data_IF_630402339868
#
_entry.id   IF_630402339868
#
_cell.length_a   1.000
_cell.length_b   1.000
_cell.length_c   1.000
_cell.angle_alpha   90.00
_cell.angle_beta   90.00
_cell.angle_gamma   90.00
#
_symmetry.space_group_name_H-M   'P 1'
#
loop_
_entity.id
_entity.type
_entity.pdbx_description
1 polymer ?
#
# COMPACT_ATOMS: atom_id res chain seq x y z
N UNK A 1 -38.17 46.79 56.76
CA UNK A 1 -37.69 48.25 56.08
C UNK A 1 -36.99 48.84 57.16
N UNK A 2 -35.64 49.75 56.46
CA UNK A 2 -35.08 50.24 55.09
C UNK A 2 -33.85 50.06 54.89
N UNK A 3 -32.92 50.35 53.42
CA UNK A 3 -31.95 51.25 53.07
C UNK A 3 -30.53 50.62 53.30
N UNK A 4 -29.80 50.63 51.94
CA UNK A 4 -29.00 50.67 51.64
C UNK A 4 -27.46 51.03 51.80
N UNK A 5 -26.68 50.41 50.81
CA UNK A 5 -25.14 51.10 50.32
C UNK A 5 -23.83 50.59 51.03
N UNK A 6 -23.10 50.43 50.03
CA UNK A 6 -21.69 50.64 49.74
C UNK A 6 -20.96 48.93 49.08
N UNK A 7 -20.53 49.50 48.06
CA UNK A 7 -19.09 49.72 47.40
C UNK A 7 -18.02 48.62 48.24
N UNK A 8 -17.95 47.93 47.16
CA UNK A 8 -16.82 47.68 45.97
C UNK A 8 -15.51 46.98 46.30
N UNK A 9 -15.03 45.91 45.92
CA UNK A 9 -13.59 45.61 45.78
C UNK A 9 -13.36 44.54 45.09
N UNK A 10 -12.95 44.15 43.82
CA UNK A 10 -12.32 43.20 42.85
C UNK A 10 -11.73 41.86 43.43
N UNK A 11 -12.12 40.95 42.74
CA UNK A 11 -11.33 39.64 42.86
C UNK A 11 -11.46 39.21 41.71
N UNK A 12 -10.42 38.79 40.62
CA UNK A 12 -9.91 38.35 39.34
C UNK A 12 -10.18 37.24 39.49
N UNK A 13 -10.88 37.00 37.87
CA UNK A 13 -11.17 35.31 37.53
C UNK A 13 -9.67 35.21 36.64
N UNK A 14 -9.36 34.47 37.39
CA UNK A 14 -7.41 33.47 36.68
C UNK A 14 -8.38 32.49 35.96
N UNK A 15 -8.73 32.68 34.71
CA UNK A 15 -9.13 31.46 33.55
C UNK A 15 -7.71 30.77 33.53
N UNK A 16 -7.60 29.05 33.74
CA UNK A 16 -6.82 28.50 33.35
C UNK A 16 -6.78 27.92 31.79
N UNK A 17 -5.73 28.87 30.83
CA UNK A 17 -5.35 28.46 29.00
C UNK A 17 -5.04 26.97 29.33
N UNK A 18 -5.80 26.00 28.42
CA UNK A 18 -5.14 25.20 28.01
C UNK A 18 -4.40 25.55 27.18
N UNK A 19 -3.39 25.28 27.09
CA UNK A 19 -2.33 25.16 25.63
C UNK A 19 -2.80 24.24 24.73
N UNK A 20 -3.52 24.57 23.36
CA UNK A 20 -3.51 23.78 22.23
C UNK A 20 -2.00 24.04 21.66
N UNK A 21 -1.80 22.69 21.32
CA UNK A 21 -0.93 22.36 20.58
C UNK A 21 -0.92 22.57 19.64
N UNK A 22 0.56 22.97 18.82
CA UNK A 22 -0.02 24.23 17.37
C UNK A 22 0.61 23.12 16.28
N UNK A 23 -0.71 22.69 15.29
CA UNK A 23 -0.98 21.59 14.48
C UNK A 23 0.35 21.79 13.35
N UNK A 24 0.76 23.38 13.15
CA UNK A 24 2.15 23.40 12.35
C UNK A 24 3.20 22.98 12.80
N UNK A 25 4.08 22.64 13.75
CA UNK A 25 5.12 22.04 14.01
C UNK A 25 5.45 21.03 13.61
N UNK A 26 4.60 19.50 13.05
CA UNK A 26 4.57 18.54 12.10
C UNK A 26 4.89 19.05 10.97
N UNK A 27 4.38 19.86 10.20
CA UNK A 27 4.47 20.46 8.81
C UNK A 27 6.01 20.62 8.47
N UNK A 28 6.66 20.88 9.41
CA UNK A 28 7.95 21.93 8.88
C UNK A 28 8.97 20.93 9.35
N UNK A 29 8.73 19.55 9.93
CA UNK A 29 9.51 18.38 9.57
C UNK A 29 9.90 17.87 8.80
N UNK A 30 9.19 17.82 7.26
CA UNK A 30 9.15 16.68 6.70
C UNK A 30 9.57 17.60 5.51
N UNK A 31 10.20 18.41 5.60
CA UNK A 31 11.04 19.07 4.18
C UNK A 31 12.49 18.46 3.92
N UNK A 32 12.80 17.15 4.45
CA UNK A 32 14.03 16.60 4.05
C UNK A 32 13.94 15.27 3.67
N UNK A 33 12.82 14.62 3.30
CA UNK A 33 12.82 13.21 3.25
C UNK A 33 12.39 13.59 1.79
N UNK A 34 13.32 12.82 0.88
CA UNK A 34 12.60 12.78 -0.82
C UNK A 34 11.31 11.91 -0.55
N UNK A 35 10.67 12.36 -1.21
CA UNK A 35 9.15 11.82 -1.07
C UNK A 35 9.13 10.09 -2.00
N UNK A 36 9.16 9.31 -1.55
CA UNK A 36 8.85 7.99 -2.39
C UNK A 36 8.35 8.18 -3.73
N UNK A 37 8.76 7.39 -4.78
CA UNK A 37 8.14 7.39 -6.27
C UNK A 37 7.11 6.92 -6.15
N UNK A 38 6.77 5.82 -5.82
CA UNK A 38 5.49 4.55 -5.57
C UNK A 38 5.00 5.18 -4.49
N UNK A 39 3.76 6.04 -4.52
CA UNK A 39 2.54 6.49 -3.05
C UNK A 39 1.75 6.19 -3.58
N UNK A 40 1.12 6.64 -2.64
CA UNK A 40 -0.60 7.22 -2.97
C UNK A 40 -0.94 9.08 -2.92
N UNK A 41 -1.82 9.07 -3.88
CA UNK A 41 -1.87 10.89 -4.09
C UNK A 41 -3.03 11.22 -3.53
N UNK A 42 -3.08 12.27 -2.69
CA UNK A 42 -4.37 12.06 -1.51
C UNK A 42 -4.90 13.47 -2.45
N UNK A 43 -5.81 12.83 -3.30
CA UNK A 43 -6.32 14.06 -4.57
C UNK A 43 -8.06 14.02 -3.35
N UNK A 44 -8.42 13.12 -2.67
CA UNK A 44 -9.32 13.66 -2.47
C UNK A 44 -11.09 13.32 -3.02
N UNK A 45 -10.77 12.59 -4.22
CA UNK A 45 -12.06 12.49 -4.94
C UNK A 45 -12.22 11.19 -5.39
N UNK A 46 -13.34 10.98 -4.15
CA UNK A 46 -13.56 9.42 -4.23
C UNK A 46 -13.81 8.48 -5.45
N UNK A 47 -13.29 7.18 -5.37
CA UNK A 47 -13.31 6.04 -6.45
C UNK A 47 -13.62 4.73 -5.80
N UNK A 48 -15.24 4.32 -6.56
CA UNK A 48 -15.93 3.45 -6.44
C UNK A 48 -14.92 2.25 -6.82
N UNK A 49 -14.15 1.19 -5.85
CA UNK A 49 -13.73 0.12 -6.89
C UNK A 49 -14.26 -1.34 -6.65
N UNK A 50 -14.15 -2.47 -7.00
CA UNK A 50 -14.70 -3.91 -6.87
C UNK A 50 -13.55 -4.79 -6.79
N UNK A 51 -12.78 -5.15 -6.16
CA UNK A 51 -11.57 -5.93 -5.98
C UNK A 51 -12.24 -7.05 -6.20
N UNK A 52 -12.07 -7.85 -7.78
CA UNK A 52 -12.94 -9.13 -7.80
C UNK A 52 -11.41 -10.33 -7.58
N UNK A 53 -11.70 -11.30 -6.88
CA UNK A 53 -10.31 -12.62 -6.78
C UNK A 53 -10.40 -13.52 -8.03
N UNK A 54 -10.10 -13.28 -8.92
CA UNK A 54 -10.12 -14.55 -9.60
C UNK A 54 -9.33 -15.50 -9.93
N UNK A 55 -8.14 -15.71 -8.87
CA UNK A 55 -7.35 -16.44 -9.01
C UNK A 55 -7.69 -17.38 -7.57
N UNK A 56 -6.82 -18.53 -7.29
CA UNK A 56 -6.95 -19.49 -6.71
C UNK A 56 -6.56 -19.45 -5.12
N UNK A 57 -5.77 -17.81 -5.28
CA UNK A 57 -5.55 -18.01 -3.88
C UNK A 57 -6.16 -16.97 -2.96
N UNK A 58 -5.75 -17.19 -1.31
CA UNK A 58 -6.65 -16.02 -0.65
C UNK A 58 -5.54 -14.71 -0.62
N UNK A 59 -6.31 -13.68 -1.10
CA UNK A 59 -5.85 -12.42 -1.68
C UNK A 59 -5.94 -11.97 -0.40
N UNK A 60 -4.04 -11.18 -0.29
CA UNK A 60 -4.29 -9.57 0.33
C UNK A 60 -3.88 -8.36 -0.13
N UNK A 61 -5.19 -7.88 -0.16
CA UNK A 61 -4.73 -6.69 -0.85
C UNK A 61 -3.82 -5.24 0.16
N UNK A 62 -3.26 -4.95 -0.76
CA UNK A 62 -1.93 -3.81 -0.02
C UNK A 62 -2.37 -2.36 -0.62
N UNK A 63 -2.54 -1.62 -0.16
CA UNK A 63 -2.76 0.29 -0.37
C UNK A 63 -1.41 0.22 0.26
N UNK A 64 -0.56 1.05 -0.86
CA UNK A 64 0.53 2.48 -0.17
C UNK A 64 0.15 3.40 -0.06
N UNK A 65 0.39 4.03 1.48
CA UNK A 65 -0.37 5.34 1.85
C UNK A 65 0.28 6.57 1.56
N UNK A 66 0.37 7.77 1.54
CA UNK A 66 0.89 9.02 1.04
C UNK A 66 2.23 8.97 1.10
N UNK A 67 2.82 8.00 1.70
CA UNK A 67 4.66 7.92 2.29
C UNK A 67 4.87 6.69 1.54
N UNK A 68 4.51 5.77 0.97
CA UNK A 68 4.56 4.92 -0.21
C UNK A 68 4.37 3.20 0.91
N UNK A 69 4.43 3.51 2.16
CA UNK A 69 4.33 2.35 3.20
C UNK A 69 3.05 1.41 2.74
N UNK A 70 3.53 0.34 2.73
CA UNK A 70 2.17 -0.87 2.39
C UNK A 70 1.59 -1.15 3.52
N UNK A 71 0.46 -0.95 3.20
CA UNK A 71 -0.78 -1.58 4.25
C UNK A 71 -1.91 -2.21 4.24
N UNK A 72 -1.33 -3.26 4.97
CA UNK A 72 -2.45 -4.64 4.23
C UNK A 72 -4.15 -4.15 4.55
N UNK A 73 -4.47 -4.83 3.81
CA UNK A 73 -6.54 -4.28 4.11
C UNK A 73 -6.83 -6.03 4.05
N UNK A 74 -7.98 -6.47 4.64
CA UNK A 74 -8.71 -7.90 5.24
C UNK A 74 -8.92 -8.06 3.78
N UNK A 75 -8.38 -9.57 3.88
CA UNK A 75 -7.96 -10.77 3.19
C UNK A 75 -9.32 -10.83 1.90
N UNK A 76 -9.23 -11.61 0.59
CA UNK A 76 -10.25 -11.89 -0.44
C UNK A 76 -10.41 -13.18 -0.52
N UNK A 77 -11.12 -13.96 -0.20
CA UNK A 77 -11.34 -15.87 -0.35
C UNK A 77 -11.22 -15.90 -2.12
N UNK A 78 -10.86 -16.85 -2.67
CA UNK A 78 -11.07 -17.21 -4.08
C UNK A 78 -12.22 -17.28 -4.38
N UNK A 79 -12.56 -16.71 -5.62
CA UNK A 79 -13.72 -16.63 -6.25
C UNK A 79 -14.34 -15.73 -5.93
N UNK A 80 -14.20 -14.49 -5.35
CA UNK A 80 -15.17 -13.71 -4.53
C UNK A 80 -14.69 -11.76 -4.61
N UNK A 81 -15.67 -11.52 -4.55
CA UNK A 81 -15.04 -9.38 -4.83
C UNK A 81 -15.62 -9.03 -3.99
N UNK A 82 -14.98 -7.95 -3.62
CA UNK A 82 -15.70 -6.76 -2.37
C UNK A 82 -15.43 -5.37 -3.21
N UNK A 83 -16.49 -5.00 -2.53
CA UNK A 83 -16.69 -2.93 -2.94
C UNK A 83 -15.76 -2.24 -2.21
N UNK A 84 -14.95 -1.64 -2.37
CA UNK A 84 -13.96 -0.77 -2.09
C UNK A 84 -13.95 0.63 -2.37
N UNK A 85 -14.29 1.57 -1.62
CA UNK A 85 -14.54 3.02 -1.31
C UNK A 85 -12.59 3.62 -1.56
N UNK A 86 -12.12 3.37 -2.30
CA UNK A 86 -10.55 3.93 -2.59
C UNK A 86 -10.94 5.56 -2.99
N UNK A 87 -9.88 6.37 -2.93
CA UNK A 87 -9.60 7.46 -4.28
C UNK A 87 -8.62 7.40 -5.27
N UNK A 88 -9.15 8.27 -6.16
CA UNK A 88 -8.15 8.73 -7.92
C UNK A 88 -6.75 8.98 -6.75
N UNK A 89 -6.04 7.75 -8.03
CA UNK A 89 -4.20 8.19 -7.75
C UNK A 89 -3.95 7.38 -6.57
N UNK A 90 -4.62 6.75 -5.54
CA UNK A 90 -4.57 5.67 -4.31
C UNK A 90 -3.98 4.36 -5.39
N UNK A 91 -2.34 3.84 -5.00
CA UNK A 91 -1.84 3.24 -5.22
C UNK A 91 -1.95 1.74 -4.67
N UNK A 92 -2.61 -0.02 -5.27
CA UNK A 92 -2.66 -0.37 -4.52
C UNK A 92 -1.70 -1.85 -5.49
N UNK A 93 -1.18 -2.74 -4.52
CA UNK A 93 -0.64 -4.33 -4.89
C UNK A 93 -1.19 -5.65 -4.06
N UNK A 94 -1.35 -6.57 -4.65
CA UNK A 94 -1.98 -7.65 -4.21
C UNK A 94 -1.04 -8.63 -4.07
N UNK A 95 -1.19 -9.39 -3.02
CA UNK A 95 -0.55 -10.52 -2.51
C UNK A 95 -1.40 -11.89 -2.39
N UNK A 96 -0.30 -13.08 -2.27
CA UNK A 96 -1.05 -14.47 -1.87
C UNK A 96 -0.82 -13.72 -0.12
N UNK A 97 -1.82 -13.89 0.45
CA UNK A 97 -2.35 -13.77 2.09
C UNK A 97 -0.84 -15.13 3.20
N UNK A 98 -0.54 -15.84 2.54
CA UNK A 98 -0.05 -16.41 3.09
C UNK A 98 1.65 -16.79 3.22
N UNK A 99 1.83 -16.64 1.55
CA UNK A 99 3.15 -16.72 1.07
C UNK A 99 3.69 -15.18 0.41
N UNK A 100 2.81 -14.26 0.62
CA UNK A 100 3.45 -12.95 -0.19
C UNK A 100 3.46 -13.20 -1.35
N UNK A 101 3.24 -13.92 -2.52
CA UNK A 101 3.58 -14.39 -3.89
C UNK A 101 2.96 -13.05 -4.42
N UNK A 102 3.34 -12.78 -5.55
CA UNK A 102 2.81 -11.53 -6.46
C UNK A 102 2.28 -11.38 -7.17
N UNK A 103 0.74 -11.35 -6.77
CA UNK A 103 -0.49 -11.46 -7.89
C UNK A 103 -0.73 -10.25 -9.26
N UNK A 104 -1.02 -10.42 -10.35
CA UNK A 104 -1.34 -9.66 -11.22
C UNK A 104 -2.99 -9.20 -10.44
N UNK A 105 -3.37 -7.88 -11.19
CA UNK A 105 -4.15 -6.84 -11.06
C UNK A 105 -4.12 -6.08 -12.58
N UNK A 106 -5.58 -6.67 -13.36
CA UNK A 106 -5.54 -6.10 -14.68
C UNK A 106 -4.78 -6.14 -15.50
N UNK A 107 -3.75 -7.35 -15.18
CA UNK A 107 -2.71 -8.10 -16.02
C UNK A 107 -1.23 -6.78 -15.73
N UNK A 108 -1.48 -5.93 -14.68
CA UNK A 108 -0.59 -4.99 -14.21
C UNK A 108 -0.27 -5.97 -12.32
N UNK A 109 1.19 -4.91 -12.36
CA UNK A 109 1.77 -5.37 -10.48
C UNK A 109 0.94 -4.53 -9.66
N UNK A 110 0.56 -3.12 -10.18
CA UNK A 110 0.28 -2.08 -9.70
C UNK A 110 -1.24 -1.52 -9.93
N UNK A 111 -1.78 -1.42 -9.57
CA UNK A 111 -3.60 -0.83 -9.55
C UNK A 111 -3.76 0.83 -9.23
N UNK A 112 -4.22 1.26 -9.62
CA UNK A 112 -4.51 2.98 -9.63
C UNK A 112 -6.45 2.89 -9.70
N UNK A 113 -6.67 3.60 -9.31
CA UNK A 113 -8.76 3.67 -9.27
C UNK A 113 -8.79 5.32 -10.48
N UNK A 114 -8.98 5.00 -10.96
CA UNK A 114 -9.58 6.63 -12.02
C UNK A 114 -10.84 6.98 -11.21
N UNK A 115 -11.31 7.96 -12.18
CA UNK A 115 -12.90 8.45 -11.56
C UNK A 115 -13.92 7.24 -12.47
N UNK A 116 -14.65 7.33 -11.99
CA UNK A 116 -16.13 6.16 -12.10
C UNK A 116 -16.79 7.37 -13.37
N UNK A 117 -16.88 6.16 -14.40
CA UNK A 117 -17.36 6.79 -15.41
C UNK A 117 -19.08 6.51 -15.56
N UNK A 118 -19.66 7.38 -15.67
CA UNK A 118 -21.74 6.73 -15.45
C UNK A 118 -21.87 6.48 -14.37
N UNK A 119 -20.92 6.94 -13.18
CA UNK A 119 -21.62 5.92 -11.77
C UNK A 119 -20.83 4.77 -11.55
N UNK A 120 -20.24 3.71 -13.00
CA UNK A 120 -19.59 2.57 -12.70
C UNK A 120 -18.63 2.13 -12.29
N UNK A 121 -18.51 1.26 -11.30
CA UNK A 121 -17.47 0.90 -10.41
C UNK A 121 -16.23 0.53 -10.79
N UNK A 122 -15.38 0.80 -10.91
CA UNK A 122 -14.09 0.29 -11.83
C UNK A 122 -13.79 -1.22 -10.77
N UNK A 123 -13.58 -2.02 -12.13
CA UNK A 123 -13.28 -3.50 -11.16
C UNK A 123 -11.20 -3.76 -11.36
N UNK A 124 -11.02 -3.76 -10.37
CA UNK A 124 -9.35 -4.62 -10.40
C UNK A 124 -9.49 -6.15 -9.77
N UNK A 125 -9.44 -6.64 -11.30
CA UNK A 125 -9.56 -8.58 -11.80
C UNK A 125 -8.03 -8.95 -10.94
N UNK A 126 -7.97 -9.47 -10.38
CA UNK A 126 -7.02 -10.50 -9.31
C UNK A 126 -6.85 -11.39 -10.37
N UNK A 127 -5.12 -11.73 -10.58
CA UNK A 127 -5.72 -13.08 -11.24
C UNK A 127 -4.03 -13.75 -10.78
N UNK A 128 -3.87 -14.89 -10.77
CA UNK A 128 -2.65 -15.27 -10.57
C UNK A 128 -1.95 -15.48 -12.16
N UNK A 129 -0.48 -15.12 -12.06
CA UNK A 129 0.66 -14.34 -13.43
C UNK A 129 0.94 -15.95 -13.69
N UNK A 130 1.27 -16.13 -14.58
CA UNK A 130 2.09 -16.91 -15.40
C UNK A 130 3.37 -16.65 -14.89
N UNK A 131 3.55 -17.45 -13.89
CA UNK A 131 4.77 -17.67 -13.10
C UNK A 131 5.93 -18.69 -14.04
N UNK A 132 7.54 -18.04 -14.04
CA UNK A 132 8.26 -18.82 -14.29
C UNK A 132 8.40 -20.30 -13.72
N UNK A 133 8.53 -21.84 -14.56
CA UNK A 133 8.53 -23.13 -13.76
C UNK A 133 9.52 -23.04 -12.98
N UNK A 134 10.88 -22.15 -12.86
CA UNK A 134 11.17 -22.07 -11.48
C UNK A 134 10.89 -21.71 -10.30
N UNK A 135 10.21 -20.52 -10.61
CA UNK A 135 9.51 -19.75 -9.09
C UNK A 135 8.03 -20.56 -8.44
N UNK A 136 7.26 -21.16 -9.56
CA UNK A 136 5.90 -22.18 -9.66
C UNK A 136 7.44 -23.13 -8.47
N UNK A 137 8.44 -24.15 -8.97
CA UNK A 137 8.66 -24.89 -7.94
C UNK A 137 8.95 -24.80 -6.49
N UNK A 138 9.57 -23.24 -6.72
CA UNK A 138 10.53 -22.98 -5.17
C UNK A 138 8.75 -22.72 -4.42
N UNK A 139 7.58 -21.94 -5.12
CA UNK A 139 6.30 -22.07 -4.19
C UNK A 139 6.14 -23.50 -3.29
N UNK A 140 6.16 -24.27 -4.26
CA UNK A 140 5.61 -25.71 -3.90
C UNK A 140 6.78 -26.34 -2.62
N UNK A 141 7.69 -26.21 -3.29
CA UNK A 141 9.15 -26.46 -2.06
C UNK A 141 8.57 -25.62 -0.76
N UNK A 142 8.93 -24.49 -0.94
CA UNK A 142 8.35 -23.92 0.12
C UNK A 142 7.01 -23.82 0.87
N UNK A 143 5.79 -24.25 0.32
CA UNK A 143 4.88 -24.78 1.13
C UNK A 143 5.27 -26.80 1.17
N UNK A 144 5.58 -27.30 1.19
CA UNK A 144 6.17 -28.80 1.28
C UNK A 144 7.26 -28.41 2.38
N UNK A 145 8.38 -28.26 2.59
CA UNK A 145 9.68 -28.05 3.80
C UNK A 145 9.91 -27.11 4.51
N UNK A 146 10.21 -27.21 5.57
CA UNK A 146 10.50 -26.23 6.60
C UNK A 146 11.31 -25.18 5.93
N UNK A 147 11.54 -24.07 6.42
CA UNK A 147 12.99 -23.22 6.31
C UNK A 147 13.90 -23.55 6.60
N UNK A 148 14.05 -24.27 8.16
CA UNK A 148 15.45 -24.70 8.96
C UNK A 148 15.83 -25.87 7.76
N UNK A 149 14.58 -26.65 6.84
CA UNK A 149 15.79 -27.83 6.04
C UNK A 149 15.85 -27.48 4.73
N UNK A 150 15.77 -26.60 4.19
CA UNK A 150 15.89 -26.35 2.67
C UNK A 150 17.43 -26.82 2.37
N UNK A 151 18.55 -26.44 3.55
CA UNK A 151 19.99 -26.81 3.52
C UNK A 151 20.18 -28.78 3.70
N UNK A 152 18.88 -29.02 3.51
CA UNK A 152 18.95 -30.71 3.73
C UNK A 152 18.49 -31.14 2.38
N UNK A 153 17.70 -30.68 1.89
CA UNK A 153 17.77 -31.29 0.41
C UNK A 153 18.59 -31.64 -0.82
N UNK A 154 18.65 -32.30 -1.49
CA UNK A 154 19.15 -32.93 -2.37
C UNK A 154 19.68 -32.11 -3.75
N UNK A 155 19.75 -30.99 -3.72
CA UNK A 155 19.59 -29.64 -4.86
C UNK A 155 20.99 -29.07 -4.87
N UNK A 156 21.34 -28.44 -5.81
CA UNK A 156 22.18 -27.58 -6.49
C UNK A 156 22.37 -26.47 -5.37
N UNK A 157 23.38 -25.96 -4.89
CA UNK A 157 23.75 -24.77 -3.88
C UNK A 157 22.91 -23.87 -3.82
N UNK A 158 22.85 -23.22 -5.21
CA UNK A 158 22.23 -21.86 -5.68
C UNK A 158 20.75 -21.86 -5.58
N UNK A 159 19.83 -22.69 -5.61
CA UNK A 159 18.92 -23.31 -5.19
C UNK A 159 18.53 -23.07 -3.80
N UNK A 160 19.09 -23.52 -3.08
CA UNK A 160 19.30 -23.23 -1.10
C UNK A 160 18.63 -21.03 -1.22
N UNK A 161 19.83 -20.85 -1.94
CA UNK A 161 19.65 -19.48 -1.69
C UNK A 161 18.64 -18.35 -2.40
N UNK A 162 18.12 -19.13 -3.43
CA UNK A 162 16.79 -18.76 -4.37
C UNK A 162 15.51 -19.18 -3.23
N UNK A 163 15.30 -20.48 -2.14
CA UNK A 163 14.43 -21.08 -1.52
C UNK A 163 14.56 -20.18 -0.47
N UNK A 164 15.38 -19.60 0.28
CA UNK A 164 15.78 -18.64 1.57
C UNK A 164 15.18 -17.67 0.81
N UNK A 165 15.65 -16.56 -0.28
CA UNK A 165 15.08 -15.91 -0.88
C UNK A 165 13.50 -15.78 -0.93
N UNK A 166 12.26 -15.46 0.23
CA UNK A 166 10.78 -15.37 -0.02
C UNK A 166 10.38 -14.00 -0.60
N UNK A 167 8.93 -14.33 -1.23
CA UNK A 167 8.58 -12.95 -1.95
C UNK A 167 8.16 -11.76 -0.90
N UNK A 168 8.55 -10.47 -1.39
CA UNK A 168 8.75 -9.72 -0.30
C UNK A 168 8.32 -8.30 -0.86
N UNK A 169 7.09 -7.43 -0.12
CA UNK A 169 6.29 -6.23 -0.77
C UNK A 169 7.51 -5.35 -0.93
N UNK A 170 8.65 -4.62 -0.19
CA UNK A 170 9.31 -4.12 0.18
C UNK A 170 10.31 -4.36 -1.22
N UNK A 171 10.74 -5.74 -1.38
CA UNK A 171 11.54 -6.00 -2.66
C UNK A 171 11.40 -5.40 -3.78
N UNK A 172 9.53 -5.87 -3.98
CA UNK A 172 9.12 -5.52 -5.51
C UNK A 172 9.17 -4.02 -5.80
N UNK A 173 8.36 -3.28 -4.77
CA UNK A 173 8.51 -2.15 -3.96
C UNK A 173 9.49 -0.89 -4.67
N UNK A 174 10.97 -1.64 -4.48
CA UNK A 174 12.15 -1.00 -5.07
C UNK A 174 12.19 -1.53 -6.22
N UNK A 175 11.99 -2.70 -6.65
CA UNK A 175 12.21 -2.66 -8.54
C UNK A 175 11.39 -2.05 -9.13
N UNK A 176 10.07 -2.01 -8.74
CA UNK A 176 8.82 -1.19 -9.66
C UNK A 176 9.60 0.25 -9.75
N UNK A 177 10.29 0.85 -8.18
CA UNK A 177 10.45 2.29 -8.51
C UNK A 177 11.50 2.63 -9.27
N UNK A 178 12.68 1.06 -9.70
CA UNK A 178 13.62 1.41 -10.38
C UNK A 178 12.99 1.25 -11.59
N UNK A 179 12.60 0.45 -11.83
CA UNK A 179 11.85 0.00 -13.27
C UNK A 179 11.24 1.79 -13.97
N UNK A 180 10.34 1.83 -12.97
CA UNK A 180 9.62 3.56 -13.36
C UNK A 180 10.80 4.35 -13.43
N UNK A 181 11.71 4.68 -12.69
CA UNK A 181 12.68 5.51 -12.94
C UNK A 181 13.00 5.55 -14.42
N UNK A 182 13.52 4.27 -14.86
CA UNK A 182 14.45 3.58 -15.79
C UNK A 182 13.38 3.93 -17.08
N UNK A 183 11.77 4.17 -16.94
CA UNK A 183 11.64 4.01 -18.00
C UNK A 183 10.74 5.86 -18.00
N UNK A 184 10.91 6.58 -17.02
CA UNK A 184 10.66 8.33 -17.17
C UNK A 184 11.85 8.19 -18.13
N UNK A 185 13.29 8.04 -17.60
CA UNK A 185 14.44 9.11 -18.06
C UNK A 185 14.24 8.40 -20.02
N UNK A 186 13.84 6.99 -20.46
CA UNK A 186 14.06 6.66 -21.52
C UNK A 186 12.81 7.32 -22.40
N UNK A 187 11.57 7.75 -22.10
CA UNK A 187 10.49 8.58 -22.24
C UNK A 187 10.87 10.01 -22.75
N UNK A 188 11.92 10.43 -21.49
CA UNK A 188 12.48 11.72 -21.96
C UNK A 188 13.48 11.97 -23.63
N UNK A 189 14.10 11.25 -23.51
CA UNK A 189 15.04 10.77 -24.15
C UNK A 189 14.22 10.65 -25.95
N UNK A 190 13.38 10.64 -25.91
CA UNK A 190 12.82 10.28 -27.11
C UNK A 190 11.71 11.47 -27.77
N UNK A 191 11.39 12.25 -26.73
CA UNK A 191 10.92 13.80 -27.03
C UNK A 191 11.46 14.75 -27.40
N UNK A 192 12.93 14.50 -27.11
CA UNK A 192 13.96 15.24 -27.55
C UNK A 192 14.43 14.78 -28.91
N UNK A 193 14.35 14.26 -29.56
CA UNK A 193 14.88 13.83 -31.01
C UNK A 193 13.86 14.26 -31.99
#
# INVERSE_FOLDING_TARGET
MPRKAGDAEEAEAGAEEASAEDPGAEREMEAGRLRPVLRSVNTREPSQVIFCNRSPRVVLPVWLNFDGEPQPYPTLPPGTGRRIHSYRGHLWLFRDAGTSDGLLVNQTELFVPSLNVDGQPIFANITLPVYTLKERCLQVVRSLVKPEDYRRLDIVRSLYEDLEDHPNVQKDLVRLTQEHIESQRMAGEIEDV
#
